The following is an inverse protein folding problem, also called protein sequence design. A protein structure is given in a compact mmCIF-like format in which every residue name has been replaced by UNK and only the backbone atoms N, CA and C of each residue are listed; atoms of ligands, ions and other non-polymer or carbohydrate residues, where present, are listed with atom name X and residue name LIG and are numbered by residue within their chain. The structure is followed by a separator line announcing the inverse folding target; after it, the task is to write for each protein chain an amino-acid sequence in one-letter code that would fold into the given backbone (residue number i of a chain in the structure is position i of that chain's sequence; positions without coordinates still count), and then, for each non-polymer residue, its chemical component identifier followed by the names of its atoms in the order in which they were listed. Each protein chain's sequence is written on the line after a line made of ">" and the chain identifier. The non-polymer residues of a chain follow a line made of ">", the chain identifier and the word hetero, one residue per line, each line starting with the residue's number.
data_IF_188658249650
#
_entry.id   IF_188658249650
#
_cell.length_a   1.000
_cell.length_b   1.000
_cell.length_c   1.000
_cell.angle_alpha   90.00
_cell.angle_beta   90.00
_cell.angle_gamma   90.00
#
_symmetry.space_group_name_H-M   'P 1'
#
loop_
_entity.id
_entity.type
_entity.pdbx_description
1 polymer ?
#
# COMPACT_ATOMS: atom_id res chain seq x y z
N UNK A 1 11.36 1.54 -7.46
CA UNK A 1 10.76 1.32 -5.51
C UNK A 1 10.92 0.15 -5.90
N UNK A 2 11.05 -0.68 -6.67
CA UNK A 2 11.15 -2.21 -6.48
C UNK A 2 12.15 -2.44 -6.44
N UNK A 3 12.27 -4.09 -5.85
CA UNK A 3 14.01 -4.24 -5.69
C UNK A 3 13.56 -5.96 -5.64
N UNK A 4 14.30 -6.73 -6.42
CA UNK A 4 14.55 -7.92 -7.00
C UNK A 4 16.22 -8.32 -6.19
N UNK A 5 15.52 -8.92 -5.21
CA UNK A 5 16.49 -10.02 -4.96
C UNK A 5 17.00 -11.49 -5.38
N UNK A 6 18.42 -11.91 -5.07
CA UNK A 6 19.22 -12.89 -5.76
C UNK A 6 18.13 -14.11 -5.97
N UNK A 7 17.69 -14.59 -5.19
CA UNK A 7 16.83 -15.71 -5.03
C UNK A 7 15.62 -15.78 -5.97
N UNK A 8 15.58 -14.32 -6.94
CA UNK A 8 13.72 -14.24 -8.11
C UNK A 8 12.71 -13.35 -7.50
N UNK A 9 13.11 -13.58 -6.16
CA UNK A 9 11.69 -13.01 -5.29
C UNK A 9 11.61 -11.22 -5.91
N UNK A 10 10.61 -10.44 -5.18
CA UNK A 10 10.98 -9.29 -5.45
C UNK A 10 10.21 -8.45 -4.15
N UNK A 11 10.56 -7.60 -3.53
CA UNK A 11 10.16 -7.25 -2.25
C UNK A 11 10.08 -5.35 -3.20
N UNK A 12 9.40 -4.77 -1.98
CA UNK A 12 9.10 -3.05 -1.92
C UNK A 12 10.32 -2.97 -1.14
N UNK A 13 10.93 -2.10 -1.91
CA UNK A 13 11.83 -1.16 -1.38
C UNK A 13 11.11 -0.03 0.06
N UNK A 14 11.71 0.33 1.23
CA UNK A 14 11.40 1.35 2.20
C UNK A 14 10.56 2.72 1.74
N UNK A 15 9.30 2.39 1.69
CA UNK A 15 8.52 3.95 0.82
C UNK A 15 8.99 5.11 1.36
N UNK A 16 9.53 6.02 0.47
CA UNK A 16 9.39 7.36 1.50
C UNK A 16 7.81 7.73 1.39
N UNK A 17 6.88 8.69 2.03
CA UNK A 17 6.39 9.34 2.52
C UNK A 17 5.51 10.15 1.20
N UNK A 18 6.50 10.94 0.62
CA UNK A 18 6.27 11.48 -0.59
C UNK A 18 6.25 10.68 -1.76
N UNK A 19 6.87 9.64 -2.04
CA UNK A 19 6.74 8.55 -3.23
C UNK A 19 4.67 7.89 -2.47
N UNK A 20 4.73 7.43 -1.54
CA UNK A 20 3.26 6.74 -1.03
C UNK A 20 2.55 7.50 -1.21
N UNK A 21 2.38 9.26 -0.99
CA UNK A 21 1.21 10.19 -1.26
C UNK A 21 1.33 10.02 -3.03
N UNK A 22 2.16 10.50 -3.77
CA UNK A 22 2.42 10.56 -5.13
C UNK A 22 1.52 9.37 -5.68
N UNK A 23 1.71 8.06 -5.28
CA UNK A 23 0.99 6.88 -5.67
C UNK A 23 -0.32 6.76 -5.47
N UNK A 24 -0.84 7.69 -4.48
CA UNK A 24 -2.49 7.83 -4.21
C UNK A 24 -3.28 9.02 -4.67
N UNK A 25 -1.91 9.81 -4.99
CA UNK A 25 -3.02 10.92 -5.57
C UNK A 25 -2.84 10.74 -7.41
N UNK A 26 -1.94 10.76 -7.42
CA UNK A 26 -2.06 9.90 -9.25
C UNK A 26 -2.56 8.69 -9.71
N UNK A 27 -3.18 8.16 -8.51
CA UNK A 27 -3.82 6.58 -9.00
C UNK A 27 -2.85 6.07 -9.48
N UNK A 28 -1.53 5.90 -9.18
CA UNK A 28 -0.30 4.71 -9.90
C UNK A 28 0.01 3.66 -8.61
N UNK A 29 0.10 2.48 -9.33
CA UNK A 29 0.65 1.41 -8.69
C UNK A 29 2.07 1.83 -7.65
N UNK A 30 1.87 1.19 -6.62
CA UNK A 30 3.71 1.36 -6.15
C UNK A 30 4.59 0.69 -6.33
N UNK A 31 4.22 -0.33 -6.93
CA UNK A 31 5.58 -1.29 -7.35
C UNK A 31 6.05 -1.42 -9.22
N UNK A 32 4.68 -1.23 -9.90
CA UNK A 32 5.40 -1.68 -11.18
C UNK A 32 5.21 0.31 -12.09
N UNK A 33 4.32 1.27 -10.95
CA UNK A 33 4.08 2.55 -11.58
C UNK A 33 3.07 2.92 -12.39
N UNK A 34 2.42 1.66 -13.04
CA UNK A 34 1.01 1.77 -13.84
C UNK A 34 0.08 2.39 -13.18
N UNK A 35 -0.99 2.86 -13.92
CA UNK A 35 -2.12 3.54 -13.53
C UNK A 35 -3.31 2.15 -12.78
N UNK A 36 -3.49 2.54 -11.82
CA UNK A 36 -4.93 1.62 -10.97
C UNK A 36 -6.14 1.75 -11.53
N UNK A 37 -6.78 0.27 -11.94
CA UNK A 37 -7.96 0.05 -12.10
C UNK A 37 -8.32 -0.54 -10.44
N UNK A 38 -9.87 -1.05 -10.94
CA UNK A 38 -10.29 -1.80 -9.85
C UNK A 38 -10.31 -3.56 -10.25
N UNK A 39 -9.95 -4.35 -9.07
CA UNK A 39 -9.88 -3.60 -7.70
C UNK A 39 -8.34 -3.15 -7.23
N UNK A 40 -8.15 -2.45 -6.38
CA UNK A 40 -6.99 -1.72 -5.66
C UNK A 40 -6.60 -2.86 -4.41
N UNK A 41 -5.48 -2.97 -3.94
CA UNK A 41 -4.98 -4.03 -3.13
C UNK A 41 -4.14 -3.02 -2.02
N UNK A 42 -4.17 -3.10 -1.26
CA UNK A 42 -2.93 -2.27 0.11
C UNK A 42 -2.47 -3.98 0.40
N UNK A 43 -1.45 -4.26 0.99
CA UNK A 43 -0.16 -5.08 1.83
C UNK A 43 -0.35 -4.55 3.11
N UNK A 44 -0.33 -5.17 4.12
CA UNK A 44 -0.35 -4.61 5.49
C UNK A 44 0.16 -5.78 6.68
N UNK A 45 0.24 -5.65 7.75
CA UNK A 45 0.25 -6.62 9.09
C UNK A 45 -1.39 -6.68 9.40
N UNK A 46 -1.49 -7.97 10.07
CA UNK A 46 -3.00 -8.20 10.51
C UNK A 46 -3.28 -6.93 11.09
N UNK A 47 -2.42 -6.15 12.05
CA UNK A 47 -2.85 -5.22 13.13
C UNK A 47 -3.59 -3.59 11.78
N UNK A 48 -2.71 -3.65 11.02
CA UNK A 48 -3.19 -2.52 10.27
C UNK A 48 -4.74 -2.71 9.28
N UNK A 49 -4.28 -4.13 8.87
CA UNK A 49 -5.94 -4.76 8.39
C UNK A 49 -7.14 -4.16 9.73
N UNK A 50 -7.11 -4.68 10.44
CA UNK A 50 -7.65 -4.47 11.76
C UNK A 50 -8.19 -3.52 12.07
N UNK A 51 -6.97 -2.59 12.01
CA UNK A 51 -7.62 -1.22 12.00
C UNK A 51 -7.98 -0.23 10.70
N UNK A 52 -7.82 -1.23 9.55
CA UNK A 52 -8.46 -0.41 8.22
C UNK A 52 -7.90 1.00 7.88
N UNK A 53 -6.34 0.43 7.94
CA UNK A 53 -5.07 1.91 7.87
C UNK A 53 -3.87 1.13 7.74
N UNK A 54 -3.57 1.40 6.46
CA UNK A 54 -2.25 0.79 5.69
C UNK A 54 -1.34 1.91 5.39
N UNK A 55 -0.40 1.71 5.51
CA UNK A 55 0.95 2.62 5.46
C UNK A 55 1.80 2.62 3.88
N UNK A 56 1.40 1.20 3.04
CA UNK A 56 1.84 1.02 2.15
C UNK A 56 1.41 1.46 0.78
N UNK A 57 2.26 1.97 -0.42
CA UNK A 57 1.23 2.29 -1.51
C UNK A 57 0.05 1.56 -2.32
N UNK A 58 -0.59 2.00 -2.50
CA UNK A 58 -1.76 1.54 -3.35
C UNK A 58 -0.90 0.75 -4.55
N UNK A 59 -2.09 -0.45 -4.85
CA UNK A 59 -1.15 -1.62 -5.86
C UNK A 59 -1.92 -2.43 -6.86
N UNK A 60 -1.73 -2.76 -7.25
CA UNK A 60 -2.69 -3.86 -8.35
C UNK A 60 -2.43 -5.27 -7.49
N UNK A 61 -3.42 -6.17 -7.50
CA UNK A 61 -3.23 -7.04 -6.36
C UNK A 61 -2.45 -8.12 -6.96
N UNK A 62 -1.83 -8.40 -8.13
CA UNK A 62 -0.56 -8.97 -8.55
C UNK A 62 0.44 -8.81 -7.90
N UNK A 63 0.53 -7.23 -8.66
CA UNK A 63 1.74 -6.80 -7.54
C UNK A 63 2.31 -7.02 -5.69
N UNK A 64 0.57 -6.61 -5.27
CA UNK A 64 0.73 -6.58 -3.66
C UNK A 64 1.17 -8.29 -3.23
N UNK A 65 0.53 -9.23 -4.08
CA UNK A 65 0.94 -10.48 -3.55
C UNK A 65 2.29 -10.95 -4.07
N UNK A 66 2.79 -10.23 -5.33
CA UNK A 66 4.59 -10.20 -5.45
C UNK A 66 5.23 -9.86 -3.78
N UNK A 67 4.99 -9.07 -3.35
CA UNK A 67 5.96 -8.20 -2.65
C UNK A 67 5.51 -8.61 -1.04
N UNK A 68 4.28 -9.06 -0.77
CA UNK A 68 3.65 -9.20 0.52
C UNK A 68 4.77 -10.78 1.30
N UNK A 69 5.00 -10.05 2.69
CA UNK A 69 5.64 -11.04 3.01
C UNK A 69 4.81 -11.98 4.01
N UNK A 70 5.40 -13.57 4.28
CA UNK A 70 3.80 -14.31 4.66
C UNK A 70 3.35 -13.88 6.15
N UNK A 71 3.85 -12.92 6.91
CA UNK A 71 2.96 -12.21 8.14
C UNK A 71 2.14 -11.36 7.67
N UNK A 72 2.22 -10.40 6.42
CA UNK A 72 1.46 -9.99 6.02
C UNK A 72 -0.06 -10.53 5.23
N UNK A 73 -0.77 -9.31 4.86
CA UNK A 73 -2.17 -9.60 4.65
C UNK A 73 -2.42 -8.79 3.11
N UNK A 74 -2.86 -8.94 1.93
CA UNK A 74 -3.57 -8.35 0.99
C UNK A 74 -4.88 -8.11 1.54
N UNK A 75 -5.15 -6.52 0.98
CA UNK A 75 -6.90 -6.44 1.61
C UNK A 75 -6.92 -5.65 -0.09
N UNK A 76 -7.98 -6.00 -0.64
CA UNK A 76 -8.81 -5.46 -1.81
C UNK A 76 -9.95 -4.56 -1.54
N UNK A 77 -9.83 -3.24 -2.91
CA UNK A 77 -11.01 -2.39 -2.54
C UNK A 77 -11.38 -1.66 -3.51
N UNK A 78 -12.22 -1.52 -4.23
CA UNK A 78 -12.94 -0.14 -4.93
C UNK A 78 -12.43 0.75 -4.87
N UNK A 79 -12.29 1.46 -3.28
CA UNK A 79 -11.60 2.93 -3.10
C UNK A 79 -10.85 2.54 -2.04
N UNK A 80 -10.42 3.92 -1.28
CA UNK A 80 -9.82 4.34 -0.33
C UNK A 80 -9.56 5.84 -0.23
N UNK A 81 -9.42 6.28 0.80
CA UNK A 81 -9.08 7.50 1.61
C UNK A 81 -7.92 7.66 2.09
N UNK A 82 -7.11 8.90 1.79
CA UNK A 82 -6.10 9.03 2.17
C UNK A 82 -5.94 9.84 3.35
N UNK A 83 -5.58 9.36 4.74
CA UNK A 83 -6.09 10.31 5.88
C UNK A 83 -4.59 10.82 6.55
N UNK A 84 -4.81 12.34 6.75
CA UNK A 84 -3.75 12.88 6.70
C UNK A 84 -2.99 13.00 8.66
N UNK A 85 -2.16 12.88 9.21
CA UNK A 85 -2.18 12.59 10.14
C UNK A 85 -2.14 13.75 11.26
N UNK A 86 -2.26 13.91 12.23
CA UNK A 86 -2.90 15.32 13.09
C UNK A 86 -1.57 15.82 13.88
N UNK A 87 -1.98 17.70 14.23
CA UNK A 87 -0.35 17.88 14.41
C UNK A 87 -0.08 16.84 15.92
N UNK A 88 -0.71 16.17 16.94
CA UNK A 88 -0.85 15.28 17.79
C UNK A 88 -0.26 13.98 17.41
N UNK A 89 -0.83 13.45 16.42
CA UNK A 89 -0.64 12.20 15.91
C UNK A 89 1.08 11.88 16.21
N UNK A 90 1.51 10.94 16.95
CA UNK A 90 2.40 10.27 17.18
C UNK A 90 3.32 9.27 16.23
N UNK A 91 2.40 9.20 15.05
CA UNK A 91 2.85 8.28 13.87
C UNK A 91 2.20 9.50 12.45
N UNK A 92 3.77 9.91 11.99
CA UNK A 92 3.46 10.87 10.69
C UNK A 92 3.29 10.52 9.54
N UNK A 93 3.76 9.09 9.38
CA UNK A 93 3.11 8.48 8.14
C UNK A 93 2.13 8.91 7.43
N UNK A 94 1.72 8.86 6.00
CA UNK A 94 0.58 8.74 5.49
C UNK A 94 0.01 7.33 5.97
N UNK A 95 -1.30 7.20 5.84
CA UNK A 95 -2.23 6.35 5.92
C UNK A 95 -3.11 6.08 5.10
N UNK A 96 -3.68 4.61 4.69
CA UNK A 96 -4.94 5.12 3.78
C UNK A 96 -5.67 3.90 4.09
N UNK A 97 -7.36 4.75 3.96
CA UNK A 97 -8.28 3.88 5.05
C UNK A 97 -8.99 2.99 3.41
N UNK A 98 -9.04 1.82 3.24
CA UNK A 98 -9.80 1.30 2.65
C UNK A 98 -11.56 1.78 2.66
N UNK A 99 -12.36 2.07 1.88
CA UNK A 99 -14.04 2.72 2.09
C UNK A 99 -15.28 1.81 1.42
N UNK A 100 -14.71 0.67 0.46
CA UNK A 100 -14.99 -0.68 -0.29
C UNK A 100 -14.46 -1.87 -0.39
N UNK A 101 -14.38 -2.29 1.06
CA UNK A 101 -13.70 -3.37 0.84
C UNK A 101 -14.41 -4.64 0.07
N UNK A 102 -13.79 -5.48 -1.03
CA UNK A 102 -14.08 -6.51 -1.52
C UNK A 102 -14.01 -8.05 -1.03
#
# INVERSE_FOLDING_TARGET
>A
MREDLRDGSTRLREPTRAWVTQCALSRICGLCEGGLGRPIAFVGTPQESDRNEFHQPPMHVACAERVRTPDQVVVTTAGFDVVRPDREDPDRAPRFAPNSRL
#
